data_IF_771010332684
#
_entry.id   IF_771010332684
#
_cell.length_a   1.000
_cell.length_b   1.000
_cell.length_c   1.000
_cell.angle_alpha   90.00
_cell.angle_beta   90.00
_cell.angle_gamma   90.00
#
_symmetry.space_group_name_H-M   'P 1'
#
loop_
_entity.id
_entity.type
_entity.pdbx_description
1 polymer ?
#
# COMPACT_ATOMS: atom_id res chain seq x y z
N UNK A 1 4.25 -29.45 -13.99
CA UNK A 1 5.72 -28.52 -13.61
C UNK A 1 4.89 -27.44 -14.41
N UNK A 2 4.13 -26.88 -13.84
CA UNK A 2 3.42 -25.35 -14.36
C UNK A 2 4.43 -24.64 -13.85
N UNK A 3 5.61 -23.60 -15.31
CA UNK A 3 6.42 -22.78 -15.50
C UNK A 3 5.98 -21.30 -13.94
N UNK A 4 7.10 -21.29 -13.09
CA UNK A 4 6.72 -20.26 -12.39
C UNK A 4 6.74 -19.13 -13.00
N UNK A 5 6.10 -18.36 -13.29
CA UNK A 5 6.24 -16.92 -13.95
C UNK A 5 7.10 -15.96 -12.72
N UNK A 6 7.90 -15.70 -13.54
CA UNK A 6 9.16 -14.96 -12.69
C UNK A 6 8.53 -13.63 -12.16
N UNK A 7 8.43 -13.74 -11.11
CA UNK A 7 7.92 -12.60 -10.12
C UNK A 7 8.97 -11.35 -10.04
N UNK A 8 9.75 -10.90 -11.40
CA UNK A 8 10.47 -10.28 -10.92
C UNK A 8 9.80 -8.79 -10.57
N UNK A 9 9.08 -8.31 -10.53
CA UNK A 9 8.93 -6.98 -9.51
C UNK A 9 7.18 -7.03 -8.75
N UNK A 10 7.19 -6.60 -7.23
CA UNK A 10 6.41 -6.06 -6.73
C UNK A 10 5.44 -5.03 -6.86
N UNK A 11 4.18 -5.14 -7.01
CA UNK A 11 3.28 -4.12 -7.16
C UNK A 11 3.86 -2.75 -6.13
N UNK A 12 3.68 -1.67 -6.81
CA UNK A 12 4.23 -0.17 -6.41
C UNK A 12 3.36 -0.28 -5.04
N UNK A 13 2.21 -0.18 -5.04
CA UNK A 13 1.25 -0.05 -3.92
C UNK A 13 1.69 -0.83 -2.68
N UNK A 14 2.03 -2.09 -3.05
CA UNK A 14 1.87 -2.91 -2.19
C UNK A 14 3.70 -2.67 -1.23
N UNK A 15 4.32 -2.45 -2.12
CA UNK A 15 5.68 -2.07 -1.92
C UNK A 15 5.69 -0.98 -0.72
N UNK A 16 4.77 0.17 -1.07
CA UNK A 16 4.38 1.24 -0.43
C UNK A 16 3.56 0.83 1.37
N UNK A 17 2.79 0.03 1.13
CA UNK A 17 2.20 -0.45 2.31
C UNK A 17 2.85 -1.47 2.81
N UNK A 18 4.35 -2.04 2.56
CA UNK A 18 5.21 -2.86 3.09
C UNK A 18 5.64 -1.90 3.88
N UNK A 19 6.34 -0.65 3.16
CA UNK A 19 7.51 0.77 3.69
C UNK A 19 6.66 0.89 5.31
N UNK A 20 5.16 1.53 5.06
CA UNK A 20 4.34 1.58 6.15
C UNK A 20 4.34 0.94 7.32
N UNK A 21 4.30 -0.50 6.84
CA UNK A 21 4.07 -1.89 8.22
C UNK A 21 5.73 -1.15 8.99
N UNK A 22 6.64 -0.92 8.23
CA UNK A 22 7.87 -0.80 8.69
C UNK A 22 8.34 0.40 9.96
N UNK A 23 7.06 1.54 9.42
CA UNK A 23 6.94 2.55 10.44
C UNK A 23 6.09 2.13 11.78
N UNK A 24 5.15 1.32 11.09
CA UNK A 24 4.24 0.77 12.45
C UNK A 24 5.18 -0.40 13.37
N UNK A 25 6.30 -1.11 12.77
CA UNK A 25 7.32 -1.57 13.62
C UNK A 25 8.21 -0.84 14.63
N UNK A 26 8.23 0.28 13.99
CA UNK A 26 8.80 1.20 14.99
C UNK A 26 8.01 1.45 15.81
N UNK A 27 6.79 1.80 15.85
CA UNK A 27 5.73 1.95 17.45
C UNK A 27 5.75 0.92 17.92
N UNK A 28 5.83 -0.49 17.59
CA UNK A 28 6.10 -1.65 18.68
C UNK A 28 6.89 -2.03 19.28
N UNK A 29 8.48 -1.27 18.81
CA UNK A 29 9.79 -1.81 19.73
C UNK A 29 9.62 -0.77 20.66
N UNK A 30 9.78 -1.92 21.66
CA UNK A 30 10.53 -1.98 23.17
C UNK A 30 11.87 -0.82 23.47
N UNK A 31 12.69 -1.10 22.25
CA UNK A 31 13.59 -0.56 22.30
C UNK A 31 13.55 0.90 22.00
N UNK A 32 12.59 1.41 21.44
CA UNK A 32 12.38 2.62 21.06
C UNK A 32 11.94 3.58 22.11
N UNK A 33 12.32 4.87 22.70
CA UNK A 33 11.89 5.42 23.67
C UNK A 33 10.47 5.94 23.45
N UNK A 34 9.25 5.63 24.55
CA UNK A 34 7.73 5.90 24.73
C UNK A 34 7.66 6.72 23.98
N UNK A 35 7.89 8.15 23.98
CA UNK A 35 7.81 9.43 23.12
C UNK A 35 7.92 9.20 21.56
N UNK A 36 8.76 8.23 21.09
CA UNK A 36 9.63 8.17 20.13
C UNK A 36 8.49 7.20 19.45
N UNK A 37 7.51 6.21 19.42
CA UNK A 37 7.00 5.51 19.18
C UNK A 37 5.73 6.01 19.42
N UNK A 38 5.08 7.09 20.09
CA UNK A 38 3.89 7.68 20.11
C UNK A 38 4.40 8.61 18.63
N UNK A 39 5.24 9.40 18.53
CA UNK A 39 5.73 9.88 17.10
C UNK A 39 5.20 9.23 15.37
N UNK A 40 6.03 7.54 15.66
CA UNK A 40 6.04 6.79 14.90
C UNK A 40 4.39 6.29 14.43
N UNK A 41 3.54 6.06 15.52
CA UNK A 41 2.39 5.71 15.38
C UNK A 41 1.40 7.40 14.51
N UNK A 42 2.11 8.63 14.91
CA UNK A 42 1.53 9.97 14.13
C UNK A 42 1.76 9.64 12.58
N UNK A 43 2.87 9.34 12.28
CA UNK A 43 3.87 8.97 10.94
C UNK A 43 2.92 7.82 10.37
N UNK A 44 2.44 6.96 10.76
CA UNK A 44 2.33 5.81 9.96
C UNK A 44 0.85 5.98 9.85
N UNK A 45 -0.21 6.92 10.68
CA UNK A 45 -1.50 7.12 10.28
C UNK A 45 -1.51 8.44 9.50
N UNK A 46 -0.94 9.35 9.19
CA UNK A 46 -0.32 10.38 8.15
C UNK A 46 -0.19 9.69 6.76
N UNK A 47 0.87 9.20 7.04
CA UNK A 47 1.45 7.96 5.85
C UNK A 47 -0.08 7.34 4.78
N UNK A 48 -0.62 6.78 6.00
CA UNK A 48 -2.09 5.64 5.59
C UNK A 48 -3.32 6.76 4.52
N UNK A 49 -3.48 8.27 5.75
CA UNK A 49 -4.07 8.85 5.10
C UNK A 49 -3.72 9.07 3.66
N UNK A 50 -2.75 9.39 3.37
CA UNK A 50 -2.38 10.18 2.14
C UNK A 50 -1.98 8.93 1.42
N UNK A 51 -1.99 7.52 1.17
CA UNK A 51 -1.83 6.38 0.93
C UNK A 51 -3.29 6.35 0.21
N UNK A 52 -4.37 6.78 1.29
CA UNK A 52 -6.16 6.45 0.91
C UNK A 52 -6.19 7.50 -0.23
N UNK A 53 -5.91 8.71 0.07
CA UNK A 53 -6.43 9.94 -0.42
C UNK A 53 -5.94 9.79 -1.93
N UNK A 54 -4.62 9.49 -2.50
CA UNK A 54 -3.88 9.82 -3.43
C UNK A 54 -3.76 8.24 -4.42
N UNK A 55 -3.07 6.94 -3.27
CA UNK A 55 -2.81 6.02 -3.75
C UNK A 55 -3.88 5.02 -4.37
N UNK A 56 -4.94 4.85 -3.11
CA UNK A 56 -6.01 3.99 -3.27
C UNK A 56 -7.10 4.81 -4.20
N UNK A 57 -7.29 5.84 -4.07
CA UNK A 57 -8.15 6.70 -5.07
C UNK A 57 -7.65 6.00 -7.38
N UNK A 58 -6.32 6.04 -6.89
CA UNK A 58 -5.31 6.04 -8.60
C UNK A 58 -6.15 4.20 -8.73
N UNK A 59 -5.71 3.64 -7.87
CA UNK A 59 -5.77 2.17 -7.98
C UNK A 59 -7.23 1.95 -8.58
N UNK A 60 -8.52 2.45 -7.60
CA UNK A 60 -9.45 2.14 -8.01
C UNK A 60 -10.14 3.04 -8.81
N UNK A 61 -9.86 4.09 -9.33
CA UNK A 61 -10.08 4.74 -10.93
C UNK A 61 -9.73 3.83 -12.39
N UNK A 62 -8.53 3.34 -11.98
CA UNK A 62 -8.03 2.19 -12.78
C UNK A 62 -8.84 1.09 -13.45
N UNK A 63 -9.39 0.78 -11.61
CA UNK A 63 -10.23 -0.99 -11.97
C UNK A 63 -11.57 -0.54 -12.70
N UNK A 64 -11.93 0.38 -12.36
CA UNK A 64 -13.15 0.96 -12.76
C UNK A 64 -13.06 1.32 -14.36
N UNK A 65 -12.36 2.10 -14.59
CA UNK A 65 -11.60 2.35 -15.83
C UNK A 65 -11.50 0.95 -16.88
N UNK A 66 -10.92 -0.40 -16.05
CA UNK A 66 -10.81 -1.75 -16.90
C UNK A 66 -12.51 -2.45 -16.95
N UNK A 67 -12.84 -2.26 -16.22
CA UNK A 67 -14.16 -2.79 -15.90
C UNK A 67 -14.64 -1.63 -16.72
N UNK A 68 -14.97 -0.85 -17.20
CA UNK A 68 -15.77 0.18 -17.78
C UNK A 68 -15.63 -0.41 -19.56
N UNK A 69 -14.05 -0.44 -19.88
CA UNK A 69 -13.70 -1.08 -21.18
C UNK A 69 -14.19 -2.32 -21.42
N UNK A 70 -13.92 -2.95 -20.62
CA UNK A 70 -14.32 -4.51 -20.79
C UNK A 70 -15.95 -4.52 -21.04
N UNK A 71 -16.95 -3.93 -20.21
CA UNK A 71 -18.40 -3.58 -20.60
C UNK A 71 -18.50 -3.52 -21.94
N UNK A 72 -17.89 -2.00 -22.46
CA UNK A 72 -17.94 -1.53 -23.66
C UNK A 72 -17.73 -2.44 -24.91
N UNK A 73 -16.75 -3.47 -24.89
CA UNK A 73 -15.84 -4.17 -26.02
C UNK A 73 -16.97 -5.78 -25.66
N UNK A 74 -17.88 -5.78 -24.92
CA UNK A 74 -18.88 -6.96 -25.40
C UNK A 74 -18.59 -7.90 -24.64
N UNK A 75 -17.58 -8.55 -23.62
CA UNK A 75 -17.13 -9.13 -22.66
C UNK A 75 -16.67 -10.37 -23.18
#
# INVERSE_FOLDING_TARGET
MTATMNEKYINREISWLQFNARVLQEAGDETVPLIERLRFLGIFSNNLDEFFKVRYATVKHIVEAGKTGRAALGG
#
